data_IF_615039467519
#
_entry.id   IF_615039467519
#
_cell.length_a   1.000
_cell.length_b   1.000
_cell.length_c   1.000
_cell.angle_alpha   90.00
_cell.angle_beta   90.00
_cell.angle_gamma   90.00
#
_symmetry.space_group_name_H-M   'P 1'
#
loop_
_entity.id
_entity.type
_entity.pdbx_description
1 polymer ?
#
# COMPACT_ATOMS: atom_id res chain seq x y z
N UNK A 1 30.50 -29.40 -31.83
CA UNK A 1 30.05 -29.29 -30.92
C UNK A 1 29.03 -27.94 -30.23
N UNK A 2 28.51 -27.75 -30.14
CA UNK A 2 28.09 -26.89 -29.66
C UNK A 2 27.27 -26.32 -28.67
N UNK A 3 27.53 -26.26 -28.23
CA UNK A 3 26.84 -25.52 -27.19
C UNK A 3 26.25 -24.94 -26.56
N UNK A 4 25.79 -24.53 -26.58
CA UNK A 4 24.92 -23.76 -26.27
C UNK A 4 24.55 -23.23 -25.47
N UNK A 5 24.39 -22.80 -24.85
CA UNK A 5 24.43 -21.73 -24.43
C UNK A 5 23.12 -21.37 -23.93
N UNK A 6 22.67 -21.12 -23.36
CA UNK A 6 22.13 -21.00 -22.74
C UNK A 6 21.82 -20.34 -22.22
N UNK A 7 21.42 -19.26 -22.10
CA UNK A 7 21.34 -18.74 -21.39
C UNK A 7 19.96 -18.29 -20.71
N UNK A 8 19.86 -17.58 -20.26
CA UNK A 8 19.30 -17.26 -19.55
C UNK A 8 18.08 -16.69 -18.98
N UNK A 9 17.89 -16.23 -18.91
CA UNK A 9 17.08 -15.79 -18.06
C UNK A 9 16.92 -14.46 -17.32
N UNK A 10 17.13 -14.22 -17.48
CA UNK A 10 17.03 -12.90 -16.81
C UNK A 10 15.85 -12.61 -16.15
N UNK A 11 15.27 -12.57 -16.66
CA UNK A 11 14.07 -12.72 -16.71
C UNK A 11 13.74 -12.63 -15.88
N UNK A 12 14.31 -13.27 -14.67
CA UNK A 12 14.09 -13.05 -13.88
C UNK A 12 13.89 -12.15 -12.74
N UNK A 13 14.29 -11.40 -12.54
CA UNK A 13 14.49 -10.75 -11.87
C UNK A 13 13.27 -9.58 -11.84
N UNK A 14 13.24 -9.51 -13.24
CA UNK A 14 12.36 -8.64 -13.12
C UNK A 14 10.73 -8.82 -12.23
N UNK A 15 11.30 -10.20 -12.03
CA UNK A 15 9.99 -9.71 -10.98
C UNK A 15 9.97 -9.18 -10.10
N UNK A 16 10.67 -8.52 -9.89
CA UNK A 16 10.90 -8.06 -8.18
C UNK A 16 9.73 -7.38 -7.84
N UNK A 17 8.95 -7.00 -7.99
CA UNK A 17 8.33 -6.15 -7.91
C UNK A 17 6.82 -6.84 -8.00
N UNK A 18 6.16 -6.15 -8.06
CA UNK A 18 4.41 -6.76 -7.71
C UNK A 18 4.15 -7.40 -9.05
N UNK A 19 3.56 -8.80 -9.31
CA UNK A 19 3.38 -9.09 -9.74
C UNK A 19 2.22 -9.06 -10.54
N UNK A 20 2.45 -7.24 -11.45
CA UNK A 20 1.17 -7.10 -11.80
C UNK A 20 0.01 -7.41 -12.30
N UNK A 21 -0.11 -8.33 -13.12
CA UNK A 21 -1.22 -8.19 -13.79
C UNK A 21 -2.11 -9.97 -13.18
N UNK A 22 -0.91 -10.42 -12.16
CA UNK A 22 -1.51 -11.95 -11.63
C UNK A 22 -2.04 -11.49 -10.49
N UNK A 23 -3.22 -11.78 -10.31
CA UNK A 23 -4.46 -12.07 -8.78
C UNK A 23 -5.07 -10.66 -8.38
N UNK A 24 -4.29 -9.64 -9.43
CA UNK A 24 -4.96 -8.19 -8.90
C UNK A 24 -6.50 -7.81 -9.50
N UNK A 25 -7.13 -7.52 -8.70
CA UNK A 25 -8.47 -6.95 -9.59
C UNK A 25 -8.05 -5.43 -10.32
N UNK A 26 -9.61 -5.16 -11.24
CA UNK A 26 -9.32 -4.40 -11.79
C UNK A 26 -8.64 -2.77 -10.65
N UNK A 27 -9.27 -2.74 -9.52
CA UNK A 27 -9.15 -1.59 -8.75
C UNK A 27 -7.70 -1.77 -7.99
N UNK A 28 -7.65 -3.34 -7.76
CA UNK A 28 -6.19 -3.28 -6.64
C UNK A 28 -5.30 -2.76 -7.86
N UNK A 29 -5.13 -3.02 -9.25
CA UNK A 29 -3.59 -3.04 -10.33
C UNK A 29 -4.32 -1.32 -10.56
N UNK A 30 -5.01 -0.73 -10.43
CA UNK A 30 -5.22 0.92 -11.08
C UNK A 30 -4.58 1.13 -9.57
N UNK A 31 -4.83 1.40 -8.40
CA UNK A 31 -4.40 1.93 -7.28
C UNK A 31 -3.08 1.93 -7.23
N UNK A 32 -2.71 -0.02 -7.13
CA UNK A 32 -1.69 0.29 -6.58
C UNK A 32 0.10 0.30 -8.10
N UNK A 33 -0.90 -0.07 -9.23
CA UNK A 33 0.35 0.19 -10.19
C UNK A 33 0.34 1.66 -11.02
N UNK A 34 -1.05 1.86 -10.61
CA UNK A 34 -1.38 3.52 -11.62
C UNK A 34 -1.10 4.86 -10.73
N UNK A 35 -1.10 4.36 -9.41
CA UNK A 35 -1.82 5.80 -8.06
C UNK A 35 -2.78 6.06 -8.40
N UNK A 36 -3.67 5.33 -8.59
CA UNK A 36 -4.89 5.25 -8.47
C UNK A 36 -5.27 5.53 -7.22
N UNK A 37 -7.53 6.19 -6.45
CA UNK A 37 -7.80 5.78 -5.24
C UNK A 37 -8.90 5.59 -5.83
N UNK A 38 -9.39 4.93 -4.57
CA UNK A 38 -10.79 4.13 -4.70
C UNK A 38 -11.77 4.90 -4.15
N UNK A 39 -12.86 5.16 -4.45
CA UNK A 39 -13.61 6.05 -3.92
C UNK A 39 -13.93 5.76 -2.39
N UNK A 40 -14.40 6.95 -1.93
CA UNK A 40 -14.17 6.37 -0.57
C UNK A 40 -15.61 5.92 0.43
N UNK A 41 -15.58 5.14 0.64
CA UNK A 41 -16.80 4.48 1.48
C UNK A 41 -16.86 3.00 1.05
N UNK A 42 -15.74 2.95 -0.39
CA UNK A 42 -16.22 1.93 -1.39
C UNK A 42 -15.04 0.39 -0.78
N UNK A 43 -14.08 0.77 -0.27
CA UNK A 43 -13.22 -0.26 0.02
C UNK A 43 -13.41 -1.38 0.98
N UNK A 44 -13.18 -2.37 1.64
CA UNK A 44 -13.28 -3.14 2.58
C UNK A 44 -12.97 -2.82 4.08
N UNK A 45 -12.00 -2.33 3.96
CA UNK A 45 -11.39 -1.98 5.33
C UNK A 45 -11.35 -0.75 5.85
N UNK A 46 -11.97 0.30 5.36
CA UNK A 46 -12.40 1.78 6.27
C UNK A 46 -13.05 1.69 7.44
N UNK A 47 -13.92 0.76 7.66
CA UNK A 47 -14.26 0.41 8.75
C UNK A 47 -14.11 -0.66 9.63
N UNK A 48 -13.08 -1.32 9.87
CA UNK A 48 -13.12 -3.01 9.44
C UNK A 48 -12.21 -2.63 11.23
N UNK A 49 -12.61 -3.51 12.61
CA UNK A 49 -12.48 -3.09 13.77
C UNK A 49 -11.72 -4.48 14.26
N UNK A 50 -11.02 -5.61 12.84
CA UNK A 50 -10.75 -7.03 13.61
C UNK A 50 -9.14 -6.60 13.90
N UNK A 51 -8.79 -7.53 15.10
CA UNK A 51 -7.16 -7.38 15.06
C UNK A 51 -6.32 -8.01 14.22
N UNK A 52 -5.41 -7.48 14.02
CA UNK A 52 -4.68 -7.99 13.08
C UNK A 52 -3.63 -6.74 12.96
N UNK A 53 -3.24 -7.18 11.23
CA UNK A 53 -2.16 -6.31 10.45
C UNK A 53 -2.52 -6.46 9.07
N UNK A 54 -1.95 -5.42 8.31
CA UNK A 54 -2.23 -5.34 7.22
C UNK A 54 -1.06 -5.18 6.10
N UNK A 55 -1.10 -6.09 5.30
CA UNK A 55 -0.20 -6.21 4.91
C UNK A 55 -0.46 -5.49 3.11
N UNK A 56 0.82 -5.42 2.40
CA UNK A 56 0.42 -5.24 0.61
C UNK A 56 0.01 -5.88 -0.18
N UNK A 57 -1.02 -5.68 -0.75
CA UNK A 57 -1.88 -6.83 -1.46
C UNK A 57 -0.82 -7.07 -2.70
N UNK A 58 -0.16 -6.35 -2.88
CA UNK A 58 0.98 -7.31 -3.80
C UNK A 58 2.22 -7.94 -3.51
N UNK A 59 2.70 -7.66 -2.90
CA UNK A 59 3.58 -8.57 -2.03
C UNK A 59 4.01 -8.85 -0.50
N UNK A 60 2.76 -8.49 0.10
CA UNK A 60 2.92 -9.01 1.49
C UNK A 60 3.29 -8.71 2.59
N UNK A 61 4.19 -7.55 2.02
CA UNK A 61 5.18 -7.11 3.00
C UNK A 61 4.39 -6.32 4.37
N UNK A 62 3.83 -6.36 5.40
CA UNK A 62 3.54 -5.95 6.60
C UNK A 62 3.64 -4.68 6.43
N UNK A 63 2.55 -3.53 6.67
CA UNK A 63 2.47 -2.26 6.60
C UNK A 63 1.67 -1.59 7.96
N UNK A 64 1.01 -2.13 8.13
CA UNK A 64 0.13 -0.97 10.03
C UNK A 64 -0.44 -2.44 10.19
N UNK A 65 -0.41 -2.16 11.48
CA UNK A 65 -0.90 -2.55 12.34
C UNK A 65 -2.22 -2.22 12.50
N UNK A 66 -3.73 -2.96 13.52
CA UNK A 66 -4.83 -2.54 14.13
C UNK A 66 -4.30 -1.40 14.51
N UNK A 67 -3.88 -2.02 15.82
CA UNK A 67 -3.23 -1.09 16.75
C UNK A 67 -2.75 0.39 16.63
N UNK A 68 -2.87 1.01 15.23
CA UNK A 68 -2.75 2.38 14.72
C UNK A 68 -4.22 2.94 13.87
N UNK A 69 -4.73 2.27 13.66
CA UNK A 69 -5.58 2.40 12.84
C UNK A 69 -6.96 2.89 13.71
N UNK A 70 -7.86 3.85 12.90
CA UNK A 70 -8.31 4.58 14.08
C UNK A 70 -9.53 5.72 12.81
N UNK A 71 -10.67 5.48 13.29
CA UNK A 71 -11.96 6.04 12.71
C UNK A 71 -11.57 7.75 12.19
N UNK A 72 -11.45 7.75 11.22
CA UNK A 72 -11.10 8.95 10.52
C UNK A 72 -12.10 9.91 10.04
N UNK A 73 -13.05 9.35 9.39
CA UNK A 73 -14.58 9.85 8.85
C UNK A 73 -14.13 10.34 7.46
N UNK A 74 -13.16 9.55 6.61
CA UNK A 74 -12.79 10.09 5.51
C UNK A 74 -13.75 9.17 4.24
N UNK A 75 -13.72 8.00 4.92
CA UNK A 75 -13.96 7.12 4.15
C UNK A 75 -12.97 6.11 3.31
N UNK A 76 -11.86 6.12 4.07
CA UNK A 76 -10.73 5.39 3.76
C UNK A 76 -10.38 5.28 5.07
N UNK A 77 -9.63 3.43 5.20
CA UNK A 77 -8.86 3.34 6.38
C UNK A 77 -7.47 3.97 6.42
N UNK A 78 -7.35 4.53 8.05
CA UNK A 78 -6.77 5.43 8.22
C UNK A 78 -5.97 4.89 9.84
N UNK A 79 -4.75 5.31 9.50
CA UNK A 79 -3.66 4.82 10.82
C UNK A 79 -2.87 5.85 11.01
N UNK A 80 -2.41 6.01 12.27
CA UNK A 80 -1.27 6.66 12.82
C UNK A 80 0.05 7.04 12.72
N UNK A 81 0.65 5.96 11.86
CA UNK A 81 1.26 5.43 12.00
C UNK A 81 2.60 3.82 11.10
N UNK A 82 3.15 3.68 10.76
CA UNK A 82 3.21 2.45 9.78
C UNK A 82 3.48 1.52 11.08
N UNK A 83 3.91 -0.12 10.80
CA UNK A 83 4.03 -1.20 11.54
C UNK A 83 5.15 -0.42 11.76
N UNK A 84 6.59 -0.54 10.90
CA UNK A 84 7.37 0.27 11.15
C UNK A 84 8.00 1.04 10.03
N UNK A 85 9.20 1.81 10.31
CA UNK A 85 9.46 3.29 9.48
C UNK A 85 9.87 2.82 8.18
N UNK A 86 10.62 1.47 8.03
CA UNK A 86 10.71 0.67 6.56
C UNK A 86 9.70 0.43 5.84
N UNK A 87 8.59 0.23 6.58
CA UNK A 87 7.21 -0.78 5.59
C UNK A 87 6.97 0.30 4.98
N UNK A 88 7.29 1.35 4.39
CA UNK A 88 6.66 2.32 3.83
C UNK A 88 7.79 3.36 3.37
N UNK A 89 7.75 4.06 2.03
CA UNK A 89 8.65 5.07 1.66
C UNK A 89 7.23 6.03 1.03
N UNK A 90 8.08 7.43 1.30
CA UNK A 90 7.05 8.09 1.22
C UNK A 90 7.99 9.09 -0.01
N UNK A 91 6.82 9.40 -1.16
CA UNK A 91 7.41 10.37 -1.75
C UNK A 91 6.60 11.86 -1.97
N UNK A 92 6.89 12.83 -2.87
CA UNK A 92 6.15 14.00 -3.00
C UNK A 92 5.54 13.83 -4.32
N UNK A 93 4.27 14.00 -4.15
CA UNK A 93 3.34 14.02 -5.23
C UNK A 93 2.45 15.51 -5.39
N UNK A 94 2.44 15.65 -6.48
CA UNK A 94 2.48 17.26 -7.10
C UNK A 94 1.39 17.04 -8.12
N UNK A 95 -0.38 17.31 -7.62
CA UNK A 95 -1.06 17.11 -9.13
C UNK A 95 -1.96 18.70 -8.73
N UNK A 96 -2.19 19.04 -10.08
CA UNK A 96 -3.42 20.15 -10.04
C UNK A 96 -2.95 20.95 -8.41
N UNK A 97 -2.04 22.13 -9.13
CA UNK A 97 -0.86 22.87 -7.95
C UNK A 97 -1.03 22.13 -6.14
N UNK A 98 -1.55 21.04 -5.81
CA UNK A 98 -1.24 20.83 -4.67
C UNK A 98 -0.61 19.89 -4.82
N UNK A 99 0.40 19.77 -3.62
CA UNK A 99 1.65 19.15 -3.06
C UNK A 99 1.23 18.55 -2.13
N UNK A 100 1.00 16.71 -2.08
CA UNK A 100 0.76 15.84 -1.27
C UNK A 100 2.19 14.91 -1.18
N UNK A 101 1.71 14.05 0.40
CA UNK A 101 2.98 13.50 0.36
C UNK A 101 2.53 11.91 0.14
N UNK A 102 3.16 11.21 -1.08
CA UNK A 102 2.25 9.63 -1.29
C UNK A 102 3.46 9.06 -0.56
N UNK A 103 2.64 7.49 -0.50
CA UNK A 103 2.93 7.06 0.69
C UNK A 103 2.87 5.10 -0.17
N UNK A 104 4.30 4.77 -0.26
CA UNK A 104 3.94 3.65 -1.23
C UNK A 104 4.80 2.51 -0.16
N UNK A 105 4.43 1.20 -0.49
CA UNK A 105 5.43 -0.19 -0.19
C UNK A 105 6.57 -0.02 -0.05
N UNK A 106 7.28 -0.19 1.30
CA UNK A 106 8.76 0.22 1.32
C UNK A 106 9.44 -1.52 0.76
N UNK A 107 8.99 -2.20 -0.20
CA UNK A 107 9.39 -3.50 -0.21
C UNK A 107 9.32 -3.46 -2.08
N UNK A 108 8.28 -3.38 -2.70
CA UNK A 108 7.52 -3.25 -3.79
C UNK A 108 7.27 -2.03 -4.88
N UNK A 109 7.51 -1.08 -3.85
CA UNK A 109 7.01 0.38 -4.38
C UNK A 109 5.62 0.57 -4.94
N UNK A 110 4.74 -0.24 -4.39
CA UNK A 110 3.02 -0.37 -5.13
C UNK A 110 2.61 1.46 -4.36
N UNK A 111 1.62 1.71 -4.77
CA UNK A 111 1.06 2.65 -4.13
C UNK A 111 -0.17 2.58 -3.22
N UNK A 112 0.15 3.23 -2.47
CA UNK A 112 -0.38 2.70 -1.24
C UNK A 112 -1.86 4.19 -0.83
N UNK A 113 -1.17 5.25 -0.85
CA UNK A 113 -2.48 6.16 -0.33
C UNK A 113 -1.38 7.46 -0.43
N UNK A 114 -1.88 8.29 0.36
CA UNK A 114 -1.53 9.85 0.78
C UNK A 114 -1.08 9.53 2.39
N UNK A 115 -0.28 10.33 3.38
CA UNK A 115 0.11 10.70 4.56
C UNK A 115 -0.28 12.09 4.47
N UNK A 116 -1.02 12.85 5.78
CA UNK A 116 -0.99 14.31 6.24
C UNK A 116 -1.23 14.27 7.46
N UNK A 117 -0.52 15.58 8.03
CA UNK A 117 -1.00 16.07 9.24
C UNK A 117 -1.58 16.34 10.16
N UNK A 118 -2.98 15.95 9.41
CA UNK A 118 -3.85 16.14 10.75
C UNK A 118 -4.18 15.07 11.37
N UNK A 119 -3.41 13.96 11.99
CA UNK A 119 -4.02 13.10 12.49
C UNK A 119 -4.02 13.10 14.07
N UNK A 120 -3.96 12.34 15.12
CA UNK A 120 -4.39 11.96 16.14
C UNK A 120 -2.65 12.24 16.87
N UNK A 121 -2.92 12.16 17.84
CA UNK A 121 -1.63 12.53 18.61
C UNK A 121 -1.03 10.41 18.60
N UNK A 122 -0.28 10.05 19.06
CA UNK A 122 1.15 10.43 19.16
C UNK A 122 2.06 11.21 17.93
N UNK A 123 1.40 11.19 16.81
CA UNK A 123 2.24 11.18 15.92
C UNK A 123 1.84 12.29 15.06
N UNK A 124 0.41 12.54 15.12
CA UNK A 124 -0.08 14.16 14.28
C UNK A 124 -0.39 13.60 12.74
N UNK A 125 0.05 12.45 12.66
CA UNK A 125 0.12 12.02 10.95
C UNK A 125 -1.29 10.87 10.25
N UNK A 126 -1.87 11.27 9.72
CA UNK A 126 -2.74 10.55 9.25
C UNK A 126 -2.38 9.96 7.39
N UNK A 127 -2.07 8.73 7.86
CA UNK A 127 -1.97 7.90 7.01
C UNK A 127 -2.93 7.22 5.99
N UNK A 128 -3.53 7.95 5.00
CA UNK A 128 -5.00 7.15 4.28
C UNK A 128 -4.93 6.28 3.26
N UNK A 129 -4.98 5.23 3.51
CA UNK A 129 -4.89 4.65 2.41
C UNK A 129 -5.73 3.47 1.70
N UNK A 130 -5.81 3.20 0.36
CA UNK A 130 -6.57 2.58 -0.08
C UNK A 130 -7.16 1.27 -0.09
N UNK A 131 -7.51 0.68 0.44
CA UNK A 131 -8.17 -0.64 0.73
C UNK A 131 -7.61 -1.52 -0.01
N UNK A 132 -8.18 -0.86 -1.73
CA UNK A 132 -7.45 -1.93 -2.06
C UNK A 132 -6.12 -2.73 -2.45
N UNK A 133 -5.19 -1.15 -1.69
CA UNK A 133 -3.68 -1.87 -1.56
C UNK A 133 -3.53 -2.37 -0.51
N UNK A 134 -3.90 -2.97 0.24
CA UNK A 134 -4.16 -3.59 1.72
C UNK A 134 -4.85 -5.67 1.32
N UNK A 135 -4.22 -5.98 2.48
CA UNK A 135 -5.01 -7.47 2.71
C UNK A 135 -4.60 -7.20 4.16
N UNK A 136 -5.78 -7.67 4.90
CA UNK A 136 -5.87 -8.00 6.40
C UNK A 136 -5.64 -9.18 7.13
N UNK A 137 -4.29 -9.28 7.63
CA UNK A 137 -4.66 -10.95 8.37
C UNK A 137 -4.87 -10.35 9.82
N UNK A 138 -5.59 -11.17 10.23
CA UNK A 138 -6.28 -11.34 11.39
C UNK A 138 -5.28 -11.84 12.26
N UNK A 139 -5.56 -11.65 13.83
CA UNK A 139 -4.80 -12.14 14.65
C UNK A 139 -5.97 -13.17 15.57
N UNK A 140 -5.05 -14.60 15.39
CA UNK A 140 -6.27 -15.51 16.08
C UNK A 140 -5.61 -15.39 17.33
#
# INVERSE_FOLDING_TARGET
MGITESILPLCAFLILGCSKNEGLSDIQYKVTQEGGTEPAFSGEYWDEKADGHYVCVCCSNPLFASDSKYESGTGWPSYWQPIDDSAVSLHSDRKLFRTRTEVRCGECDAHLGHVFDDGPQPTGKRYCMNSAALTLVERN
#
